data_IF_351907228130
#
_entry.id   IF_351907228130
#
_cell.length_a   1.000
_cell.length_b   1.000
_cell.length_c   1.000
_cell.angle_alpha   90.00
_cell.angle_beta   90.00
_cell.angle_gamma   90.00
#
_symmetry.space_group_name_H-M   'P 1'
#
loop_
_entity.id
_entity.type
_entity.pdbx_description
1 polymer ?
#
# COMPACT_ATOMS: atom_id res chain seq x y z
N UNK A 1 4.99 16.66 15.02
CA UNK A 1 3.85 16.33 14.33
C UNK A 1 3.58 15.11 15.00
N UNK A 2 1.97 15.00 16.13
CA UNK A 2 1.46 14.35 16.92
C UNK A 2 0.66 13.36 15.88
N UNK A 3 0.63 12.21 15.66
CA UNK A 3 -0.18 11.37 14.61
C UNK A 3 -0.91 10.45 14.62
N UNK A 4 -2.18 10.58 15.60
CA UNK A 4 -2.79 9.80 16.42
C UNK A 4 -3.34 9.10 16.01
N UNK A 5 -4.31 9.48 14.21
CA UNK A 5 -4.95 8.47 13.31
C UNK A 5 -3.75 9.07 12.37
N UNK A 6 -2.61 8.10 11.74
CA UNK A 6 -1.93 8.24 11.15
C UNK A 6 -2.55 8.48 9.09
N UNK A 7 -3.39 7.80 9.27
CA UNK A 7 -4.10 8.29 7.99
C UNK A 7 -4.94 9.85 7.76
N UNK A 8 -5.25 9.97 8.67
CA UNK A 8 -6.23 10.71 8.41
C UNK A 8 -5.49 12.69 8.84
N UNK A 9 -4.45 12.09 9.63
CA UNK A 9 -3.59 13.11 10.21
C UNK A 9 -2.88 13.78 9.05
N UNK A 10 -2.07 12.74 8.02
CA UNK A 10 -1.37 13.05 7.26
C UNK A 10 -1.93 14.03 5.89
N UNK A 11 -3.21 13.05 5.58
CA UNK A 11 -4.30 14.41 4.99
C UNK A 11 -4.30 15.48 4.88
N UNK A 12 -4.67 16.02 6.34
CA UNK A 12 -4.46 16.88 7.05
C UNK A 12 -2.90 17.71 6.54
N UNK A 13 -2.38 16.92 6.69
CA UNK A 13 -0.64 17.52 6.85
C UNK A 13 -0.65 18.10 5.57
N UNK A 14 -0.93 17.32 4.04
CA UNK A 14 -0.66 17.80 2.96
C UNK A 14 -1.52 18.77 2.36
N UNK A 15 -2.76 18.94 2.84
CA UNK A 15 -3.55 20.12 2.82
C UNK A 15 -3.16 20.87 3.08
N UNK A 16 -2.22 20.93 4.25
CA UNK A 16 -1.60 21.87 4.81
C UNK A 16 -0.61 22.18 4.10
N UNK A 17 0.15 21.96 3.53
CA UNK A 17 1.23 22.08 2.85
C UNK A 17 2.45 21.91 3.55
N UNK A 18 2.57 21.11 4.84
CA UNK A 18 3.19 20.95 5.67
C UNK A 18 4.07 19.32 5.33
N UNK A 19 3.60 18.57 4.38
CA UNK A 19 4.34 17.35 3.54
C UNK A 19 4.82 17.64 2.19
N UNK A 20 5.73 17.89 2.09
CA UNK A 20 5.90 17.52 0.35
C UNK A 20 6.32 16.25 -0.53
N UNK A 21 6.10 15.07 0.32
CA UNK A 21 6.83 13.78 -0.06
C UNK A 21 5.94 13.09 1.04
N UNK A 22 5.53 11.71 0.13
CA UNK A 22 4.45 10.65 0.78
C UNK A 22 5.27 9.27 -0.14
N UNK A 23 6.12 8.63 0.95
CA UNK A 23 6.79 7.44 0.37
C UNK A 23 5.66 6.09 0.31
N UNK A 24 4.60 5.91 -0.34
CA UNK A 24 3.57 4.96 -0.32
C UNK A 24 3.17 4.79 -1.83
N UNK A 25 2.19 3.28 -1.23
CA UNK A 25 1.88 2.76 -2.62
C UNK A 25 1.01 3.89 -4.00
N UNK A 26 1.51 3.12 -5.05
CA UNK A 26 0.77 3.88 -6.10
C UNK A 26 -0.54 4.39 -5.88
N UNK A 27 -1.45 3.69 -4.78
CA UNK A 27 -2.91 4.04 -5.17
C UNK A 27 -3.34 4.92 -4.42
N UNK A 28 -2.28 5.66 -3.54
CA UNK A 28 -2.23 6.90 -2.63
C UNK A 28 -2.76 7.98 -3.80
N UNK A 29 -2.27 7.75 -5.06
CA UNK A 29 -2.56 8.92 -6.03
C UNK A 29 -4.18 8.86 -6.21
N UNK A 30 -5.32 7.91 -6.08
CA UNK A 30 -6.10 8.09 -5.83
C UNK A 30 -6.82 9.15 -4.54
N UNK A 31 -5.99 8.98 -3.41
CA UNK A 31 -6.23 9.75 -2.30
C UNK A 31 -6.11 11.32 -2.53
N UNK A 32 -4.84 11.56 -3.16
CA UNK A 32 -4.55 13.08 -3.75
C UNK A 32 -5.24 13.79 -4.44
N UNK A 33 -6.02 13.12 -5.18
CA UNK A 33 -7.44 13.58 -6.16
C UNK A 33 -8.06 13.75 -5.02
N UNK A 34 -8.79 12.81 -4.78
CA UNK A 34 -9.63 12.64 -3.90
C UNK A 34 -10.08 14.02 -3.32
N UNK A 35 -8.69 13.94 -2.23
CA UNK A 35 -9.38 14.97 -0.73
C UNK A 35 -8.66 16.10 -1.24
N UNK A 36 -7.27 16.56 -2.33
CA UNK A 36 -6.65 17.31 -2.52
C UNK A 36 -6.61 18.02 -3.96
N UNK A 37 -7.91 18.15 -4.33
CA UNK A 37 -8.05 18.73 -5.64
C UNK A 37 -7.57 19.59 -6.46
N UNK A 38 -7.11 20.89 -4.89
CA UNK A 38 -6.38 22.55 -5.40
C UNK A 38 -5.38 22.36 -5.54
N UNK A 39 -4.32 20.95 -5.47
CA UNK A 39 -3.39 20.55 -5.40
C UNK A 39 -2.52 20.22 -6.87
N UNK A 40 -3.67 20.09 -7.84
CA UNK A 40 -3.50 19.97 -9.54
C UNK A 40 -2.34 19.87 -10.19
N UNK A 41 -1.30 19.15 -10.27
CA UNK A 41 0.01 19.89 -11.33
C UNK A 41 1.12 20.19 -10.04
N UNK A 42 0.90 20.09 -8.57
CA UNK A 42 1.85 20.12 -7.87
C UNK A 42 2.92 18.75 -7.62
N UNK A 43 1.95 18.00 -7.73
CA UNK A 43 2.30 16.46 -7.49
C UNK A 43 2.85 15.73 -8.57
N UNK A 44 3.52 14.75 -8.53
CA UNK A 44 4.42 13.95 -9.51
C UNK A 44 4.58 12.61 -8.99
N UNK A 45 5.04 11.61 -9.72
CA UNK A 45 5.63 10.69 -9.02
C UNK A 45 7.59 10.28 -9.12
N UNK A 46 7.94 9.13 -8.52
CA UNK A 46 9.03 9.10 -8.91
C UNK A 46 9.64 7.59 -8.20
N UNK A 47 10.51 6.86 -8.39
CA UNK A 47 11.05 5.33 -7.54
C UNK A 47 11.28 5.91 -6.23
N UNK A 48 11.07 4.98 -5.22
CA UNK A 48 11.59 5.30 -3.71
C UNK A 48 13.10 5.13 -4.22
N UNK A 49 13.56 6.11 -3.35
CA UNK A 49 15.20 6.15 -2.72
C UNK A 49 16.06 4.47 -2.48
N UNK A 50 16.93 4.48 -3.15
CA UNK A 50 17.64 3.14 -2.04
C UNK A 50 17.77 3.49 -0.93
N UNK A 51 18.09 2.84 0.14
CA UNK A 51 19.38 3.11 1.17
C UNK A 51 20.54 3.25 1.14
N UNK A 52 20.94 2.25 0.38
CA UNK A 52 22.55 2.08 -0.32
C UNK A 52 22.76 2.43 -1.80
N UNK A 53 23.63 3.02 -2.22
CA UNK A 53 24.32 3.22 -3.03
C UNK A 53 23.58 1.81 -4.58
N UNK A 54 23.05 1.72 -5.60
CA UNK A 54 22.72 1.18 -6.28
C UNK A 54 22.00 -0.41 -5.78
N UNK A 55 21.43 0.01 -4.36
CA UNK A 55 20.44 -1.11 -3.74
C UNK A 55 19.26 -1.16 -4.32
N UNK A 56 18.39 -2.10 -3.76
CA UNK A 56 16.44 -2.02 -4.49
C UNK A 56 15.90 -0.65 -3.95
N UNK A 57 14.99 -0.16 -4.65
CA UNK A 57 14.17 0.90 -4.47
C UNK A 57 12.50 0.65 -4.64
N UNK A 58 12.43 -1.06 -4.96
CA UNK A 58 10.73 -0.96 -5.30
C UNK A 58 10.70 -1.89 -4.25
N UNK A 59 9.44 -1.79 -3.08
CA UNK A 59 8.84 -3.00 -2.41
C UNK A 59 7.15 -2.62 -2.72
N UNK A 60 6.34 -3.83 -2.37
CA UNK A 60 4.74 -3.61 -2.05
C UNK A 60 4.69 -3.00 -0.52
N UNK A 61 3.99 -2.10 -1.08
CA UNK A 61 3.09 -1.27 0.67
C UNK A 61 1.36 -1.59 0.16
N UNK A 62 1.03 -2.01 1.19
CA UNK A 62 -0.78 -2.31 1.30
C UNK A 62 -0.80 -3.42 -0.12
N UNK A 63 -1.98 -2.84 -0.78
CA UNK A 63 -2.63 -3.98 -1.47
C UNK A 63 -3.69 -4.45 -0.95
N UNK A 64 -4.92 -5.28 -1.57
CA UNK A 64 -6.13 -5.55 -1.12
C UNK A 64 -6.70 -7.22 -2.02
N UNK A 65 -7.16 -7.76 -1.41
CA UNK A 65 -7.49 -8.80 -1.78
C UNK A 65 -9.29 -8.79 -1.40
N UNK A 66 -9.99 -9.66 -2.60
CA UNK A 66 -11.10 -9.78 -2.55
C UNK A 66 -11.61 -11.12 -2.20
N UNK A 67 -12.15 -11.59 -1.01
CA UNK A 67 -13.05 -13.30 -0.67
C UNK A 67 -13.99 -13.18 -0.90
N UNK A 68 -14.30 -14.51 -0.81
CA UNK A 68 -15.41 -15.28 -1.25
C UNK A 68 -15.72 -15.76 0.48
N UNK A 69 -16.96 -15.44 0.90
CA UNK A 69 -17.58 -15.71 2.07
C UNK A 69 -17.95 -17.31 1.75
N UNK A 70 -17.57 -18.36 2.82
CA UNK A 70 -17.77 -19.79 2.99
C UNK A 70 -18.77 -19.67 2.98
N UNK A 71 -19.97 -18.81 3.91
CA UNK A 71 -21.41 -18.65 3.73
C UNK A 71 -21.88 -18.53 2.74
N UNK A 72 -21.86 -18.15 1.64
CA UNK A 72 -22.42 -17.98 0.30
C UNK A 72 -23.26 -18.87 -0.16
N UNK A 73 -24.45 -18.47 -0.96
CA UNK A 73 -25.07 -19.67 -1.48
C UNK A 73 -24.91 -19.61 -2.81
N UNK A 74 -23.75 -18.55 -3.39
CA UNK A 74 -23.44 -18.74 -4.56
C UNK A 74 -22.23 -18.96 -5.20
N UNK A 75 -21.44 -19.47 -4.74
CA UNK A 75 -20.15 -19.67 -4.40
C UNK A 75 -19.45 -19.68 -6.33
N UNK A 76 -20.37 -19.92 -7.29
CA UNK A 76 -19.58 -20.55 -8.40
C UNK A 76 -19.81 -18.81 -9.46
N UNK A 77 -20.69 -18.35 -8.84
CA UNK A 77 -21.29 -16.45 -9.65
C UNK A 77 -20.01 -15.73 -8.53
N UNK A 78 -20.14 -15.83 -7.67
CA UNK A 78 -19.19 -15.15 -6.92
C UNK A 78 -17.57 -14.98 -7.97
N UNK A 79 -16.66 -16.34 -7.52
CA UNK A 79 -16.25 -16.73 -8.34
C UNK A 79 -15.61 -16.26 -9.45
N UNK A 80 -17.04 -16.35 -10.51
CA UNK A 80 -16.97 -15.88 -11.74
C UNK A 80 -16.96 -14.56 -11.94
N UNK A 81 -17.36 -13.81 -11.07
CA UNK A 81 -17.05 -12.45 -10.91
C UNK A 81 -15.95 -11.66 -10.47
N UNK A 82 -15.09 -12.30 -9.62
CA UNK A 82 -14.20 -11.69 -9.13
C UNK A 82 -13.09 -12.49 -10.26
N UNK A 83 -13.21 -13.28 -10.72
CA UNK A 83 -12.11 -13.51 -11.84
C UNK A 83 -12.64 -12.70 -13.13
N UNK A 84 -13.58 -12.88 -13.57
CA UNK A 84 -13.98 -11.45 -14.75
C UNK A 84 -13.45 -10.23 -14.54
N UNK A 85 -13.66 -9.78 -12.81
CA UNK A 85 -13.21 -8.38 -12.55
C UNK A 85 -11.70 -7.95 -12.48
N UNK A 86 -10.77 -9.20 -11.80
CA UNK A 86 -9.81 -9.07 -11.77
C UNK A 86 -8.97 -10.00 -12.24
N UNK A 87 -9.06 -10.52 -13.21
CA UNK A 87 -8.22 -11.24 -14.14
C UNK A 87 -8.82 -10.66 -16.00
N UNK A 88 -9.27 -9.78 -15.86
CA UNK A 88 -9.74 -9.56 -17.68
C UNK A 88 -9.23 -8.21 -17.31
N UNK A 89 -8.95 -7.64 -18.62
CA UNK A 89 -8.53 -6.28 -18.95
C UNK A 89 -9.92 -5.32 -18.98
N UNK A 90 -10.94 -5.54 -19.24
CA UNK A 90 -12.32 -4.79 -19.19
C UNK A 90 -12.11 -4.34 -17.76
N UNK A 91 -11.96 -5.71 -16.64
CA UNK A 91 -12.69 -5.19 -15.45
C UNK A 91 -11.24 -4.26 -14.74
N UNK A 92 -10.06 -4.85 -15.31
CA UNK A 92 -8.97 -3.85 -14.76
C UNK A 92 -8.93 -2.50 -15.29
N UNK A 93 -9.52 -2.25 -16.55
CA UNK A 93 -10.13 -1.06 -16.98
C UNK A 93 -10.83 -0.32 -16.27
N UNK A 94 -12.37 -0.68 -16.17
CA UNK A 94 -12.82 -0.79 -15.32
C UNK A 94 -12.42 0.20 -13.34
N UNK A 95 -11.30 -0.90 -13.49
CA UNK A 95 -11.10 -0.61 -11.44
C UNK A 95 -10.26 0.53 -11.79
N UNK A 96 -9.35 1.08 -12.64
CA UNK A 96 -8.68 2.28 -13.48
C UNK A 96 -9.20 3.40 -13.54
N UNK A 97 -10.23 3.36 -14.36
CA UNK A 97 -11.02 4.58 -14.95
C UNK A 97 -11.95 5.02 -13.63
N UNK A 98 -12.65 4.24 -12.41
CA UNK A 98 -13.74 4.52 -11.57
C UNK A 98 -12.87 4.23 -10.72
N UNK A 99 -12.00 3.48 -9.92
CA UNK A 99 -11.68 3.60 -8.68
C UNK A 99 -10.02 3.95 -8.55
N UNK A 100 -9.40 4.91 -9.36
CA UNK A 100 -7.81 5.22 -9.66
C UNK A 100 -7.09 3.92 -8.98
N UNK A 101 -7.74 2.98 -9.11
CA UNK A 101 -6.91 1.56 -8.39
C UNK A 101 -6.35 0.59 -9.40
N UNK A 102 -4.48 1.06 -9.01
CA UNK A 102 -3.57 -0.35 -9.49
C UNK A 102 -3.82 -1.51 -9.66
N UNK A 103 -4.36 -2.62 -10.56
CA UNK A 103 -4.48 -3.93 -10.44
C UNK A 103 -3.47 -4.08 -9.92
N UNK A 104 -3.33 -5.99 -9.54
CA UNK A 104 -2.30 -6.51 -9.86
C UNK A 104 -2.33 -7.75 -10.83
N UNK A 105 -2.98 -7.36 -12.16
CA UNK A 105 -3.38 -8.21 -13.22
C UNK A 105 -2.63 -7.47 -14.48
N UNK A 106 -0.58 -7.74 -14.43
CA UNK A 106 0.02 -7.52 -15.13
C UNK A 106 -0.28 -7.33 -16.28
N UNK A 107 -1.00 -8.77 -17.14
CA UNK A 107 -1.38 -8.64 -18.66
C UNK A 107 -1.91 -7.31 -19.00
N UNK A 108 -3.11 -6.38 -17.88
CA UNK A 108 -3.73 -5.23 -17.78
C UNK A 108 -3.08 -4.38 -18.53
N UNK A 109 -1.93 -4.15 -18.07
CA UNK A 109 -1.02 -3.09 -18.44
C UNK A 109 -0.96 -2.32 -19.33
N UNK A 110 -0.97 -3.23 -20.47
CA UNK A 110 -0.92 -2.82 -22.30
C UNK A 110 -1.79 -2.08 -22.45
N UNK A 111 -3.24 -1.76 -21.69
CA UNK A 111 -4.37 -0.93 -21.81
C UNK A 111 -3.92 0.13 -21.64
N UNK A 112 -5.03 1.30 -22.44
CA UNK A 112 -4.47 2.86 -22.48
C UNK A 112 -4.89 3.35 -21.06
N UNK A 113 -5.69 2.58 -20.55
CA UNK A 113 -5.93 3.32 -19.32
C UNK A 113 -4.94 3.47 -18.33
N UNK A 114 -3.51 2.33 -17.96
CA UNK A 114 -2.25 2.32 -17.23
C UNK A 114 -1.42 3.65 -18.11
N UNK A 115 -1.24 3.57 -19.38
CA UNK A 115 -0.28 4.83 -20.12
C UNK A 115 -1.36 5.85 -20.07
N UNK A 116 -2.57 6.42 -19.99
CA UNK A 116 -2.85 7.91 -20.20
C UNK A 116 -2.49 8.60 -18.79
N UNK A 117 -2.02 10.07 -19.41
CA UNK A 117 -1.62 10.76 -18.67
C UNK A 117 -2.53 10.85 -17.88
N UNK A 118 -2.46 11.40 -16.27
CA UNK A 118 -3.59 12.18 -15.89
C UNK A 118 -3.08 13.32 -15.39
N UNK A 119 -4.19 14.28 -15.60
CA UNK A 119 -3.77 15.70 -15.72
C UNK A 119 -3.81 16.18 -14.12
N UNK A 120 -3.99 15.23 -12.94
CA UNK A 120 -3.78 15.84 -11.95
C UNK A 120 -1.56 15.77 -11.63
N UNK A 121 -1.63 15.09 -12.31
CA UNK A 121 0.19 14.44 -12.23
C UNK A 121 0.90 14.90 -13.54
N UNK A 122 0.17 15.72 -14.11
CA UNK A 122 1.27 15.28 -15.61
C UNK A 122 1.80 14.27 -16.49
N UNK A 123 1.93 13.45 -15.63
CA UNK A 123 2.05 11.59 -15.92
C UNK A 123 1.25 11.14 -16.02
N UNK A 124 1.82 9.57 -16.01
CA UNK A 124 0.91 8.56 -15.81
C UNK A 124 1.54 7.60 -14.29
N UNK A 125 0.88 7.90 -13.66
CA UNK A 125 1.36 6.91 -12.23
C UNK A 125 1.56 6.05 -12.62
N UNK A 126 0.31 5.11 -13.15
CA UNK A 126 0.12 3.89 -13.33
C UNK A 126 1.12 2.97 -14.13
N UNK A 127 1.60 4.11 -15.20
CA UNK A 127 2.84 3.76 -16.12
C UNK A 127 4.05 3.56 -15.56
N UNK A 128 4.53 4.08 -14.62
CA UNK A 128 5.25 4.18 -13.52
C UNK A 128 5.72 2.71 -12.64
N UNK A 129 4.00 2.85 -12.12
CA UNK A 129 4.01 1.66 -11.41
C UNK A 129 3.92 0.38 -12.37
N UNK A 130 3.37 0.39 -13.50
CA UNK A 130 3.22 -0.88 -14.16
C UNK A 130 4.66 -1.27 -14.46
N UNK A 131 6.04 0.00 -15.09
CA UNK A 131 7.79 -0.50 -15.12
C UNK A 131 7.74 -1.39 -13.77
N UNK A 132 7.82 -0.51 -12.91
CA UNK A 132 8.67 -0.73 -11.44
C UNK A 132 8.04 -2.23 -10.87
N UNK A 133 6.82 -2.79 -11.43
CA UNK A 133 6.23 -4.00 -11.04
C UNK A 133 7.15 -5.41 -10.99
N UNK A 134 7.74 -4.91 -11.92
CA UNK A 134 9.08 -6.69 -12.73
C UNK A 134 10.06 -6.51 -12.11
N UNK A 135 10.81 -5.63 -10.69
CA UNK A 135 11.71 -5.44 -9.76
C UNK A 135 11.42 -5.38 -8.58
N UNK A 136 10.40 -5.71 -8.11
CA UNK A 136 9.74 -5.95 -6.60
C UNK A 136 10.12 -7.14 -6.18
N UNK A 137 10.88 -7.59 -4.97
CA UNK A 137 11.19 -8.85 -4.42
C UNK A 137 9.87 -8.88 -3.64
N UNK A 138 10.12 -10.52 -3.89
CA UNK A 138 8.87 -10.93 -3.28
C UNK A 138 8.69 -10.64 -1.71
N UNK A 139 7.70 -10.46 -0.96
CA UNK A 139 7.47 -10.58 0.84
C UNK A 139 6.33 -11.78 1.09
N UNK A 140 6.96 -12.43 1.49
CA UNK A 140 6.71 -13.44 2.01
C UNK A 140 5.39 -13.50 3.28
N UNK A 141 4.30 -13.41 3.31
CA UNK A 141 3.34 -12.98 4.37
C UNK A 141 2.94 -14.52 5.42
N UNK A 142 3.75 -15.08 6.29
CA UNK A 142 3.70 -15.97 7.32
C UNK A 142 2.52 -16.16 7.86
N UNK A 143 2.06 -17.14 8.42
CA UNK A 143 1.00 -17.56 9.25
C UNK A 143 1.16 -16.78 10.90
N UNK A 144 0.15 -15.83 10.87
CA UNK A 144 0.06 -15.42 12.35
C UNK A 144 0.91 -13.48 11.47
N UNK A 145 1.21 -13.09 10.78
CA UNK A 145 1.54 -12.11 9.87
C UNK A 145 1.28 -10.61 10.89
N UNK A 146 -0.25 -10.59 10.88
CA UNK A 146 -1.05 -9.69 11.10
C UNK A 146 -0.47 -9.72 12.35
N UNK A 147 -0.87 -10.73 13.37
CA UNK A 147 -1.13 -10.85 14.79
C UNK A 147 0.29 -10.35 15.20
N UNK A 148 1.50 -10.68 14.56
CA UNK A 148 2.93 -10.18 15.11
C UNK A 148 3.41 -8.94 14.61
N UNK A 149 2.71 -9.13 13.83
CA UNK A 149 3.34 -6.97 12.93
C UNK A 149 2.59 -6.02 13.83
N UNK A 150 1.38 -6.23 14.08
CA UNK A 150 0.29 -5.13 15.04
C UNK A 150 1.56 -5.03 16.21
N UNK A 151 2.42 -5.90 16.78
CA UNK A 151 3.05 -5.44 18.04
C UNK A 151 4.07 -4.58 18.16
N UNK A 152 4.51 -4.55 16.57
CA UNK A 152 5.50 -3.56 16.02
C UNK A 152 5.25 -1.99 16.06
N UNK A 153 3.91 -2.51 15.48
CA UNK A 153 3.24 -1.24 15.31
C UNK A 153 2.78 -0.59 16.52
N UNK A 154 2.37 -1.03 17.54
CA UNK A 154 1.18 -0.36 19.01
C UNK A 154 2.53 -0.66 19.87
N UNK A 155 4.01 -1.10 19.95
CA UNK A 155 4.65 -1.00 20.96
C UNK A 155 5.79 -0.20 20.46
N UNK A 156 6.54 -0.17 19.06
CA UNK A 156 7.49 -0.07 18.71
C UNK A 156 7.60 1.86 18.08
N UNK A 157 6.48 2.03 17.76
CA UNK A 157 6.31 3.48 16.62
C UNK A 157 6.32 4.64 17.42
N UNK A 158 5.19 4.53 18.30
CA UNK A 158 4.88 5.33 19.74
C UNK A 158 6.21 5.98 20.28
N UNK A 159 6.78 4.77 20.91
CA UNK A 159 8.14 5.23 21.51
C UNK A 159 9.42 5.35 21.43
N UNK A 160 9.55 5.01 19.83
CA UNK A 160 10.54 5.47 19.41
C UNK A 160 10.32 6.68 18.63
N UNK A 161 9.45 7.04 17.96
CA UNK A 161 9.02 8.74 17.53
C UNK A 161 8.12 9.70 18.45
N UNK A 162 7.74 9.07 19.12
CA UNK A 162 6.78 10.28 20.01
C UNK A 162 8.36 10.26 21.56
N UNK A 163 7.70 9.12 22.09
CA UNK A 163 9.05 9.05 23.60
C UNK A 163 10.91 9.41 23.18
N UNK A 164 11.00 8.92 22.17
CA UNK A 164 12.43 9.37 22.14
C UNK A 164 13.58 8.50 22.59
N UNK A 165 12.61 6.97 23.23
CA UNK A 165 12.74 5.85 23.48
C UNK A 165 14.66 5.54 22.22
N UNK A 166 15.25 4.86 22.95
CA UNK A 166 16.43 4.17 22.24
C UNK A 166 15.54 3.07 21.60
N UNK A 167 16.16 3.22 19.86
CA UNK A 167 15.65 2.22 18.57
C UNK A 167 15.70 0.58 19.26
N UNK A 168 16.68 0.37 19.60
CA UNK A 168 17.76 -1.11 19.49
C UNK A 168 17.12 -1.53 20.47
N UNK A 169 17.05 -1.16 21.71
CA UNK A 169 15.89 -1.65 22.86
C UNK A 169 14.77 -1.88 22.65
N UNK A 170 14.06 -0.65 22.04
CA UNK A 170 12.96 -0.77 22.16
C UNK A 170 12.11 -2.06 20.72
N UNK A 171 13.13 -1.90 19.43
CA UNK A 171 12.99 -3.17 18.65
C UNK A 171 12.91 -4.61 19.31
N UNK A 172 14.31 -4.86 20.10
CA UNK A 172 14.39 -6.05 21.21
C UNK A 172 13.21 -6.58 22.28
N UNK A 173 13.01 -5.22 22.80
CA UNK A 173 11.88 -5.86 23.59
C UNK A 173 10.08 -5.93 22.42
N UNK A 174 10.09 -5.56 21.81
CA UNK A 174 9.06 -6.02 20.61
C UNK A 174 8.74 -6.93 20.02
N UNK A 175 10.54 -7.42 19.58
CA UNK A 175 10.76 -8.75 19.07
C UNK A 175 10.41 -9.97 20.07
N UNK A 176 11.05 -9.87 21.42
CA UNK A 176 10.66 -10.75 22.23
C UNK A 176 9.11 -11.34 22.44
N UNK A 177 8.25 -9.77 22.61
CA UNK A 177 6.73 -10.44 22.52
C UNK A 177 5.86 -11.09 22.12
N UNK A 178 6.81 -10.55 20.40
CA UNK A 178 6.69 -10.85 19.29
C UNK A 178 6.62 -12.61 19.04
N UNK A 179 7.80 -13.03 19.89
CA UNK A 179 8.08 -14.49 20.04
C UNK A 179 7.42 -15.14 20.60
N UNK A 180 7.08 -14.78 22.04
CA UNK A 180 6.18 -15.45 22.99
C UNK A 180 4.46 -15.32 22.46
N UNK A 181 4.20 -14.25 21.72
CA UNK A 181 3.38 -14.82 20.85
C UNK A 181 2.99 -15.61 19.81
N UNK A 182 4.08 -15.76 19.12
CA UNK A 182 4.17 -16.46 18.23
C UNK A 182 3.92 -17.83 18.53
N UNK A 183 4.66 -18.51 20.04
CA UNK A 183 4.88 -19.50 20.35
C UNK A 183 3.36 -19.58 20.98
N UNK A 184 2.76 -18.75 21.78
CA UNK A 184 1.38 -19.12 21.98
C UNK A 184 0.12 -19.38 21.18
N UNK A 185 -0.07 -18.83 19.78
CA UNK A 185 -0.71 -19.50 18.63
C UNK A 185 -0.07 -20.44 18.03
N UNK A 186 1.10 -20.97 17.97
CA UNK A 186 1.30 -22.61 17.41
C UNK A 186 0.82 -23.05 18.22
N UNK A 187 0.49 -23.07 19.58
CA UNK A 187 0.06 -23.99 20.38
C UNK A 187 -0.76 -24.33 20.44
N UNK A 188 -2.05 -23.57 19.93
CA UNK A 188 -3.67 -23.13 19.94
C UNK A 188 -4.11 -24.24 18.68
#
# INVERSE_FOLDING_TARGET
MNLPNEWTDRITALANDSLCTVPYGVWFAGTLKENLADQAGKWSCIPLPAVEEGGNNQVNSGGSTVMVSSSTKYPELCKGFIEWFFLSTEGSRINMEVSTLFDAYMPAYTDESYTKTDEYFGMSPAALAAQLCEEIPDLPFPAYFTDIGQIFQSDAVGPVFVDGKDMDSVLTEATDKAQKQLEFLRNE
#
